data_IF_808571745994
#
_entry.id   IF_808571745994
#
_cell.length_a   1.000
_cell.length_b   1.000
_cell.length_c   1.000
_cell.angle_alpha   90.00
_cell.angle_beta   90.00
_cell.angle_gamma   90.00
#
_symmetry.space_group_name_H-M   'P 1'
#
loop_
_entity.id
_entity.type
_entity.pdbx_description
1 polymer ?
#
# COMPACT_ATOMS: atom_id res chain seq x y z
N UNK A 1 41.23 6.39 3.67
CA UNK A 1 39.80 6.45 3.54
C UNK A 1 39.40 6.08 2.20
N UNK A 2 38.68 4.78 2.40
CA UNK A 2 38.20 4.42 0.45
C UNK A 2 37.41 5.32 0.51
N UNK A 3 37.22 5.70 -0.53
CA UNK A 3 35.98 6.18 -1.96
C UNK A 3 34.57 5.51 -1.67
N UNK A 4 33.78 6.08 -1.08
CA UNK A 4 32.48 5.56 -1.18
C UNK A 4 31.73 5.15 -2.23
N UNK A 5 31.15 3.71 -2.35
CA UNK A 5 31.10 3.62 -3.76
C UNK A 5 30.00 4.39 -4.29
N UNK A 6 29.95 4.78 -5.26
CA UNK A 6 28.77 6.22 -5.58
C UNK A 6 28.22 5.17 -6.78
N UNK A 7 27.15 4.90 -6.79
CA UNK A 7 26.13 4.54 -7.53
C UNK A 7 26.19 5.55 -8.84
N UNK A 8 26.14 5.26 -10.28
CA UNK A 8 26.17 5.93 -11.55
C UNK A 8 24.70 5.86 -11.89
N UNK A 9 24.18 6.81 -12.05
CA UNK A 9 23.18 7.78 -12.22
C UNK A 9 22.22 6.95 -13.26
N UNK A 10 23.09 7.03 -14.18
CA UNK A 10 22.68 6.81 -15.73
C UNK A 10 22.74 5.14 -15.86
N UNK A 11 23.79 4.73 -15.18
CA UNK A 11 23.23 2.62 -15.36
C UNK A 11 22.64 2.67 -13.97
N UNK A 12 22.17 3.06 -13.12
CA UNK A 12 21.28 2.70 -12.53
C UNK A 12 19.83 3.38 -13.12
N UNK A 13 19.34 4.19 -13.71
CA UNK A 13 18.24 4.32 -14.03
C UNK A 13 18.24 2.98 -15.65
N UNK A 14 18.99 2.52 -16.02
CA UNK A 14 18.71 1.92 -17.50
C UNK A 14 18.58 0.41 -16.33
N UNK A 15 18.97 0.23 -15.46
CA UNK A 15 18.81 -1.26 -14.90
C UNK A 15 17.79 -1.67 -14.13
N UNK A 16 16.78 -0.15 -13.42
CA UNK A 16 15.96 -0.29 -13.30
C UNK A 16 14.91 0.27 -14.59
N UNK A 17 14.74 0.36 -15.67
CA UNK A 17 14.62 0.00 -16.98
C UNK A 17 13.90 -1.35 -17.08
N UNK A 18 15.25 -1.55 -17.12
CA UNK A 18 15.17 -3.51 -17.16
C UNK A 18 15.02 -4.37 -16.35
N UNK A 19 14.53 -3.34 -15.17
CA UNK A 19 13.34 -3.76 -14.09
C UNK A 19 14.17 -4.95 -12.87
N UNK A 20 15.64 -4.79 -13.13
CA UNK A 20 16.29 -4.96 -11.96
C UNK A 20 15.12 -4.90 -10.46
N UNK A 21 15.55 -5.98 -9.36
CA UNK A 21 15.05 -5.74 -8.02
C UNK A 21 16.35 -4.80 -7.45
N UNK A 22 15.51 -4.36 -6.49
CA UNK A 22 16.74 -3.68 -5.46
C UNK A 22 17.83 -4.31 -4.70
N UNK A 23 17.78 -5.80 -4.25
CA UNK A 23 18.58 -6.51 -4.15
C UNK A 23 19.51 -6.59 -5.37
N UNK A 24 19.31 -7.06 -6.22
CA UNK A 24 20.15 -6.83 -7.61
C UNK A 24 20.65 -6.10 -7.83
N UNK A 25 20.32 -4.60 -7.72
CA UNK A 25 21.32 -3.51 -7.44
C UNK A 25 22.25 -3.50 -6.53
N UNK A 26 21.64 -4.09 -5.33
CA UNK A 26 22.68 -3.71 -4.54
C UNK A 26 23.45 -4.56 -4.19
N UNK A 27 23.67 -5.76 -4.91
CA UNK A 27 24.48 -6.78 -5.61
C UNK A 27 26.01 -6.00 -6.62
N UNK A 28 25.10 -6.06 -7.59
CA UNK A 28 25.81 -4.87 -8.65
C UNK A 28 26.54 -3.80 -8.57
N UNK A 29 26.34 -2.76 -7.59
CA UNK A 29 26.96 -1.83 -7.03
C UNK A 29 27.28 -1.74 -5.74
N UNK A 30 27.83 -2.92 -5.38
CA UNK A 30 28.25 -3.01 -3.87
C UNK A 30 28.08 -2.19 -2.78
N UNK A 31 26.66 -1.90 -2.94
CA UNK A 31 26.36 -1.54 -2.05
C UNK A 31 25.04 -1.38 -0.84
N UNK A 32 24.80 -1.05 -0.07
CA UNK A 32 23.01 -1.32 0.75
C UNK A 32 22.11 -1.24 0.28
N UNK A 33 21.14 -2.49 0.13
CA UNK A 33 19.74 -2.11 -0.43
C UNK A 33 19.46 -0.80 -0.09
N UNK A 34 19.17 -0.30 1.00
CA UNK A 34 19.11 1.49 1.62
C UNK A 34 20.01 2.59 0.74
N UNK A 35 20.94 1.94 0.58
CA UNK A 35 22.02 3.12 -0.67
C UNK A 35 21.50 2.86 -1.89
N UNK A 36 21.08 2.01 -2.14
CA UNK A 36 20.07 1.83 -3.58
C UNK A 36 18.87 2.64 -4.02
N UNK A 37 17.99 2.20 -2.26
CA UNK A 37 16.38 2.99 -2.53
C UNK A 37 16.77 4.59 -2.26
N UNK A 38 17.99 5.22 -1.51
CA UNK A 38 18.50 6.21 -1.39
C UNK A 38 19.00 7.19 -3.04
N UNK A 39 19.37 6.43 -3.54
CA UNK A 39 19.76 6.90 -4.92
C UNK A 39 18.84 6.58 -5.77
N UNK A 40 17.95 5.70 -6.01
CA UNK A 40 16.60 5.50 -6.88
C UNK A 40 15.82 6.92 -6.44
N UNK A 41 15.76 7.43 -5.00
CA UNK A 41 15.16 8.58 -4.60
C UNK A 41 15.74 9.93 -5.27
N UNK A 42 16.85 10.26 -4.83
CA UNK A 42 17.90 11.04 -5.46
C UNK A 42 17.67 11.12 -7.32
N UNK A 43 17.29 10.10 -7.69
CA UNK A 43 17.39 9.59 -9.24
C UNK A 43 16.09 10.27 -9.38
N UNK A 44 14.69 10.25 -8.90
CA UNK A 44 13.78 10.45 -9.12
C UNK A 44 13.00 9.24 -9.82
N UNK A 45 13.73 8.03 -9.47
CA UNK A 45 13.14 6.50 -9.64
C UNK A 45 11.98 6.03 -8.75
N UNK A 46 12.18 6.32 -7.80
CA UNK A 46 11.07 5.96 -6.86
C UNK A 46 9.75 6.27 -7.27
N UNK A 47 8.61 5.14 -7.10
CA UNK A 47 7.23 4.71 -7.66
C UNK A 47 7.04 5.89 -6.41
N UNK A 48 6.16 6.97 -7.32
CA UNK A 48 5.23 7.73 -5.88
C UNK A 48 4.35 6.45 -5.03
N UNK A 49 4.70 7.23 -3.80
CA UNK A 49 3.75 6.05 -2.82
C UNK A 49 2.18 6.54 -3.06
N UNK A 50 1.44 5.43 -2.88
CA UNK A 50 -0.24 5.21 -2.94
C UNK A 50 -0.46 6.15 -1.34
N UNK A 51 -1.38 7.20 -2.02
CA UNK A 51 -2.28 7.53 -0.60
C UNK A 51 -3.40 6.84 -0.75
N UNK A 52 -3.32 6.55 1.04
CA UNK A 52 -4.37 5.75 1.31
C UNK A 52 -5.16 6.43 2.60
N UNK A 53 -4.89 7.91 2.95
CA UNK A 53 -5.67 8.79 3.70
C UNK A 53 -7.24 8.76 3.29
N UNK A 54 -7.75 8.59 2.45
CA UNK A 54 -9.00 8.21 2.30
C UNK A 54 -9.54 6.90 2.99
N UNK A 55 -8.91 5.92 2.74
CA UNK A 55 -9.33 4.39 3.08
C UNK A 55 -8.76 4.42 4.46
N UNK A 56 -7.58 5.16 4.99
CA UNK A 56 -7.37 4.60 6.32
C UNK A 56 -6.97 6.23 6.83
N UNK A 57 -8.36 6.84 7.35
CA UNK A 57 -8.34 7.95 7.83
C UNK A 57 -7.72 8.25 9.10
N UNK A 58 -7.56 7.34 10.19
CA UNK A 58 -7.06 7.29 11.23
C UNK A 58 -5.79 7.21 11.39
N UNK A 59 -4.94 7.90 12.25
CA UNK A 59 -3.69 8.14 12.83
C UNK A 59 -3.45 6.83 13.23
N UNK A 60 -3.25 5.58 12.39
CA UNK A 60 -2.91 4.66 12.72
C UNK A 60 -1.59 4.38 13.57
N UNK A 61 -1.64 3.90 14.93
CA UNK A 61 -0.46 3.28 15.64
C UNK A 61 0.48 2.14 15.29
N UNK A 62 1.87 2.03 15.22
CA UNK A 62 2.79 1.60 14.80
C UNK A 62 2.35 -0.19 14.61
N UNK A 63 2.05 -0.24 16.08
CA UNK A 63 1.58 -1.62 16.32
C UNK A 63 0.63 -2.04 15.38
N UNK A 64 -0.74 -1.63 14.95
CA UNK A 64 -2.05 -1.85 14.46
C UNK A 64 -1.75 -1.59 13.02
N UNK A 65 -0.34 -1.24 12.28
CA UNK A 65 -0.59 -0.63 10.89
C UNK A 65 -0.40 -2.06 9.76
N UNK A 66 -0.56 -3.28 10.41
CA UNK A 66 -0.24 -4.64 9.83
C UNK A 66 -1.59 -5.00 10.61
N UNK A 67 -2.64 -4.78 11.12
CA UNK A 67 -3.68 -5.78 11.41
C UNK A 67 -4.74 -5.51 10.22
N UNK A 68 -5.41 -6.53 10.24
CA UNK A 68 -6.21 -7.54 9.16
C UNK A 68 -7.07 -6.01 8.14
N UNK A 69 -7.61 -5.32 9.11
CA UNK A 69 -8.56 -4.10 8.51
C UNK A 69 -7.79 -2.81 8.28
N UNK A 70 -6.25 -2.40 8.75
CA UNK A 70 -5.67 -1.70 8.07
C UNK A 70 -4.72 -1.99 6.58
N UNK A 71 -4.99 -3.46 6.63
CA UNK A 71 -4.18 -4.31 5.11
C UNK A 71 -4.75 -4.12 4.15
N UNK A 72 -6.45 -4.67 4.52
CA UNK A 72 -7.42 -4.47 4.17
C UNK A 72 -8.05 -3.70 3.36
N UNK A 73 -8.25 -2.36 3.96
CA UNK A 73 -8.39 -1.03 3.90
C UNK A 73 -7.65 -0.43 2.36
N UNK A 74 -6.11 -0.18 2.79
CA UNK A 74 -4.81 -0.36 1.96
C UNK A 74 -4.93 -0.89 0.63
N UNK A 75 -5.10 -2.59 0.45
CA UNK A 75 -5.46 -3.24 -0.62
C UNK A 75 -6.85 -2.66 -1.64
N UNK A 76 -7.69 -2.71 -1.01
CA UNK A 76 -8.99 -1.99 -1.61
C UNK A 76 -8.80 -0.81 -2.14
N UNK A 77 -8.29 0.24 -1.87
CA UNK A 77 -7.55 1.82 -1.68
C UNK A 77 -6.29 1.63 -3.05
N UNK A 78 -5.78 0.92 -2.81
CA UNK A 78 -4.45 0.45 -4.04
C UNK A 78 -5.35 0.21 -5.28
N UNK A 79 -6.45 -1.17 -5.11
CA UNK A 79 -7.08 -1.28 -6.66
C UNK A 79 -7.99 0.11 -6.87
N UNK A 80 -8.66 0.87 -5.94
CA UNK A 80 -9.52 2.09 -6.24
C UNK A 80 -8.51 2.88 -7.20
N UNK A 81 -7.34 3.21 -7.14
CA UNK A 81 -6.20 3.88 -7.24
C UNK A 81 -5.44 3.19 -8.80
N UNK A 82 -5.98 2.45 -9.11
CA UNK A 82 -5.46 1.70 -10.60
C UNK A 82 -4.39 0.86 -10.02
N UNK A 83 -3.91 0.27 -9.54
CA UNK A 83 -2.70 -0.89 -8.83
C UNK A 83 -3.34 -1.63 -8.15
N UNK A 84 -3.83 -2.89 -8.45
CA UNK A 84 -4.40 -3.83 -7.70
C UNK A 84 -3.13 -4.62 -6.87
N UNK A 85 -3.24 -4.96 -5.47
CA UNK A 85 -2.30 -5.47 -5.32
C UNK A 85 -2.50 -6.92 -5.97
N UNK A 86 -1.62 -8.43 -5.47
CA UNK A 86 -1.94 -9.70 -5.92
C UNK A 86 -3.11 -10.19 -5.62
N UNK A 87 -3.79 -11.46 -6.76
CA UNK A 87 -5.27 -11.31 -6.75
C UNK A 87 -5.88 -11.99 -5.52
N UNK A 88 -4.59 -13.08 -4.67
CA UNK A 88 -5.08 -13.19 -3.08
C UNK A 88 -5.39 -12.42 -2.46
N UNK A 89 -4.58 -10.86 -2.22
CA UNK A 89 -4.71 -10.11 -1.35
C UNK A 89 -5.80 -9.39 -1.58
N UNK A 90 -6.32 -8.97 -2.47
CA UNK A 90 -7.31 -7.96 -3.61
C UNK A 90 -8.63 -9.16 -2.87
N UNK A 91 -8.85 -10.11 -3.30
CA UNK A 91 -9.82 -11.50 -2.90
C UNK A 91 -9.84 -11.28 -1.83
N UNK A 92 -9.32 -11.74 -0.91
CA UNK A 92 -9.49 -11.51 0.69
C UNK A 92 -9.97 -10.36 1.26
N UNK A 93 -9.26 -9.62 0.58
CA UNK A 93 -9.69 -7.44 1.32
C UNK A 93 -11.20 -7.52 0.64
N UNK A 94 -11.71 -7.72 -0.52
CA UNK A 94 -12.81 -7.66 -0.92
C UNK A 94 -13.98 -8.78 -0.22
N UNK A 95 -13.64 -9.33 0.15
CA UNK A 95 -14.53 -11.07 1.07
C UNK A 95 -14.44 -9.91 1.97
N UNK A 96 -13.42 -9.54 3.10
CA UNK A 96 -13.64 -9.31 3.86
C UNK A 96 -14.75 -7.87 4.48
N UNK A 97 -14.45 -6.74 3.26
CA UNK A 97 -15.36 -5.73 2.80
C UNK A 97 -16.76 -5.99 2.58
N UNK A 98 -16.85 -6.98 1.75
CA UNK A 98 -18.19 -7.39 1.44
C UNK A 98 -19.03 -8.00 2.28
N UNK A 99 -18.25 -8.74 3.79
CA UNK A 99 -18.97 -9.51 4.70
C UNK A 99 -19.12 -8.63 5.80
N UNK A 100 -18.59 -7.42 5.89
CA UNK A 100 -19.36 -6.61 6.65
C UNK A 100 -20.32 -5.65 5.97
N UNK A 101 -20.37 -5.35 5.19
CA UNK A 101 -21.57 -4.74 4.28
C UNK A 101 -23.38 -5.29 4.70
N UNK A 102 -22.49 -6.31 4.30
CA UNK A 102 -23.63 -7.50 4.37
C UNK A 102 -24.73 -7.62 5.74
N UNK A 103 -23.46 -7.23 6.50
CA UNK A 103 -23.64 -7.47 7.60
C UNK A 103 -24.37 -6.66 8.69
N UNK A 104 -24.18 -5.06 7.95
CA UNK A 104 -24.19 -3.97 8.39
C UNK A 104 -23.58 -3.68 9.30
N UNK A 105 -22.12 -3.35 9.11
CA UNK A 105 -20.94 -3.22 9.79
C UNK A 105 -20.48 -2.52 9.25
N UNK A 106 -19.54 -1.81 10.26
CA UNK A 106 -18.57 -0.72 9.72
C UNK A 106 -16.93 -0.89 10.54
N UNK A 107 -15.99 -0.31 10.22
CA UNK A 107 -15.14 -0.28 11.34
C UNK A 107 -14.95 1.05 11.85
N UNK A 108 -14.62 0.98 13.08
CA UNK A 108 -13.79 2.03 13.94
C UNK A 108 -12.35 1.65 14.62
N UNK A 109 -11.58 2.95 14.66
CA UNK A 109 -10.59 2.46 14.76
C UNK A 109 -9.77 3.52 16.31
N UNK A 110 -9.32 2.72 17.49
CA UNK A 110 -9.19 3.74 18.54
C UNK A 110 -7.55 2.52 18.95
N UNK A 111 -6.45 4.26 19.06
CA UNK A 111 -5.20 3.90 19.10
C UNK A 111 -4.70 2.83 20.56
N UNK A 112 -5.70 2.44 21.36
CA UNK A 112 -5.33 1.66 22.80
C UNK A 112 -5.73 0.38 22.37
N UNK A 113 -7.14 0.50 21.45
CA UNK A 113 -7.97 -0.99 21.65
C UNK A 113 -7.42 -1.92 19.85
N UNK A 114 -7.17 -1.22 18.92
CA UNK A 114 -6.92 -1.11 17.67
C UNK A 114 -8.16 -1.02 16.99
N UNK A 115 -8.76 -1.89 15.37
CA UNK A 115 -9.52 -1.76 14.26
C UNK A 115 -10.54 -2.61 15.23
N UNK A 116 -12.28 -2.46 15.46
CA UNK A 116 -13.28 -3.09 15.87
C UNK A 116 -14.15 -2.45 14.76
N UNK A 117 -14.75 -3.97 14.59
CA UNK A 117 -16.17 -4.05 13.44
C UNK A 117 -17.21 -3.37 14.88
N UNK A 118 -17.95 -2.30 13.72
CA UNK A 118 -18.90 -1.59 14.78
C UNK A 118 -20.57 -1.63 13.85
N UNK A 119 -21.70 -1.22 14.50
CA UNK A 119 -22.52 -1.32 13.21
C UNK A 119 -22.96 -0.21 12.54
N UNK A 120 -22.91 -0.36 11.24
CA UNK A 120 -22.91 0.63 10.68
C UNK A 120 -23.73 2.58 10.40
N UNK A 121 -23.28 3.43 10.66
CA UNK A 121 -24.30 4.51 10.76
C UNK A 121 -25.32 4.60 9.81
N UNK A 122 -26.79 4.73 9.97
CA UNK A 122 -27.49 5.39 9.42
C UNK A 122 -26.98 6.54 7.92
N UNK A 123 -25.98 7.72 8.44
CA UNK A 123 -25.36 8.27 7.44
C UNK A 123 -24.66 7.85 6.67
N UNK A 124 -24.15 6.01 6.56
CA UNK A 124 -23.99 5.57 6.03
C UNK A 124 -22.32 4.63 6.28
N UNK A 125 -21.85 3.85 5.70
CA UNK A 125 -20.32 2.89 6.54
C UNK A 125 -19.38 3.64 5.18
N UNK A 126 -18.42 3.65 5.53
CA UNK A 126 -16.82 3.88 5.50
C UNK A 126 -16.37 2.60 4.27
N UNK A 127 -16.49 1.75 5.11
CA UNK A 127 -16.19 0.29 4.31
C UNK A 127 -16.71 -0.07 3.14
N UNK A 128 -18.09 0.48 2.85
CA UNK A 128 -18.99 0.56 2.31
C UNK A 128 -18.40 1.38 1.18
N UNK A 129 -18.06 2.69 1.42
CA UNK A 129 -17.53 3.56 0.37
C UNK A 129 -15.84 2.98 -0.18
N UNK A 130 -15.14 2.89 0.58
CA UNK A 130 -13.99 1.83 -0.07
C UNK A 130 -13.95 1.01 -0.83
N UNK A 131 -15.12 -0.13 -0.26
CA UNK A 131 -15.58 -0.84 -1.59
C UNK A 131 -15.96 -0.92 -2.69
N UNK A 132 -16.81 0.09 -2.66
CA UNK A 132 -17.46 0.66 -4.06
C UNK A 132 -16.50 1.25 -5.29
N UNK A 133 -15.78 2.50 -4.42
CA UNK A 133 -14.40 2.86 -5.00
C UNK A 133 -13.62 1.88 -6.06
N UNK A 134 -13.81 0.52 -5.12
CA UNK A 134 -12.41 -0.23 -5.29
C UNK A 134 -12.98 -1.18 -6.58
N UNK A 135 -14.32 -1.39 -6.81
CA UNK A 135 -15.44 -2.15 -7.36
C UNK A 135 -15.18 -1.77 -9.22
N UNK A 136 -15.48 -0.12 -8.55
CA UNK A 136 -15.85 0.87 -9.53
C UNK A 136 -14.16 0.49 -10.71
N UNK A 137 -13.53 0.95 -10.12
CA UNK A 137 -11.97 0.87 -11.07
C UNK A 137 -11.74 -0.19 -11.02
N UNK A 138 -12.12 -1.78 -10.74
CA UNK A 138 -12.09 -2.75 -11.69
C UNK A 138 -12.89 -3.19 -12.85
N UNK A 139 -13.74 -2.64 -12.63
CA UNK A 139 -14.99 -2.79 -13.30
C UNK A 139 -14.83 -1.62 -15.25
N UNK A 140 -14.09 -0.48 -14.76
CA UNK A 140 -13.87 0.31 -15.71
C UNK A 140 -12.12 -0.10 -16.20
N UNK A 141 -11.71 -1.14 -16.47
CA UNK A 141 -10.59 -1.58 -16.89
C UNK A 141 -10.68 -2.89 -18.31
#
# INVERSE_FOLDING_TARGET
MGRRPTIDRDELTRLVAEGLTVQELAARFGVSESGVLQAKRAAGLAKPMLDHSRAVPWKVARAHMQSGPATNLRNLSAAAQGKPPASERLNTALRWAQRLVDAGLDVDYDPAEGFREVPASPGGSHVAGVLAAAREALEGR
#
